data_IF_815448016559
#
_entry.id   IF_815448016559
#
_cell.length_a   1.000
_cell.length_b   1.000
_cell.length_c   1.000
_cell.angle_alpha   90.00
_cell.angle_beta   90.00
_cell.angle_gamma   90.00
#
_symmetry.space_group_name_H-M   'P 1'
#
loop_
_entity.id
_entity.type
_entity.pdbx_description
1 polymer ?
#
# COMPACT_ATOMS: atom_id res chain seq x y z
N UNK A 1 -27.49 29.67 0.84
CA UNK A 1 -26.30 28.91 1.21
C UNK A 1 -26.58 27.28 0.36
N UNK A 2 -27.33 26.69 0.43
CA UNK A 2 -27.29 25.19 -0.26
C UNK A 2 -27.11 24.99 -1.66
N UNK A 3 -27.26 26.48 -2.49
CA UNK A 3 -27.19 26.23 -3.76
C UNK A 3 -25.84 26.50 -4.43
N UNK A 4 -24.82 26.86 -3.83
CA UNK A 4 -23.50 27.56 -3.99
C UNK A 4 -22.97 25.94 -4.21
N UNK A 5 -23.30 24.67 -3.33
CA UNK A 5 -22.69 23.59 -3.15
C UNK A 5 -23.16 22.75 -4.59
N UNK A 6 -23.77 23.31 -5.53
CA UNK A 6 -24.71 22.55 -6.71
C UNK A 6 -23.60 23.46 -7.84
N UNK A 7 -23.22 24.28 -7.83
CA UNK A 7 -22.70 24.91 -8.77
C UNK A 7 -21.27 24.17 -9.26
N UNK A 8 -20.85 23.99 -11.11
CA UNK A 8 -19.64 23.08 -11.30
C UNK A 8 -18.61 23.88 -10.42
N UNK A 9 -18.33 25.07 -10.96
CA UNK A 9 -17.46 25.66 -10.44
C UNK A 9 -16.74 25.53 -9.12
N UNK A 10 -17.61 25.31 -7.54
CA UNK A 10 -17.55 25.00 -6.81
C UNK A 10 -16.92 23.67 -6.60
N UNK A 11 -17.70 22.65 -7.28
CA UNK A 11 -17.22 21.13 -7.17
C UNK A 11 -15.82 21.29 -7.82
N UNK A 12 -15.51 21.56 -8.87
CA UNK A 12 -14.72 21.26 -9.59
C UNK A 12 -13.06 22.56 -8.44
N UNK A 13 -13.55 23.51 -7.79
CA UNK A 13 -12.63 23.64 -6.97
C UNK A 13 -12.02 22.96 -5.49
N UNK A 14 -13.61 22.20 -5.16
CA UNK A 14 -13.08 21.08 -3.84
C UNK A 14 -11.81 20.45 -4.39
N UNK A 15 -13.01 19.28 -5.54
CA UNK A 15 -11.87 18.44 -6.04
C UNK A 15 -10.09 18.69 -6.09
N UNK A 16 -10.29 20.06 -6.90
CA UNK A 16 -8.97 20.37 -7.34
C UNK A 16 -7.72 20.80 -6.07
N UNK A 17 -8.56 21.10 -4.93
CA UNK A 17 -7.98 21.36 -3.60
C UNK A 17 -8.02 20.46 -2.76
N UNK A 18 -8.16 18.99 -3.46
CA UNK A 18 -8.05 17.75 -2.53
C UNK A 18 -6.57 17.60 -2.72
N UNK A 19 -5.97 16.54 -1.90
CA UNK A 19 -4.68 16.27 -2.16
C UNK A 19 -4.59 14.73 -2.18
N UNK A 20 -5.50 14.29 -2.21
CA UNK A 20 -5.76 12.89 -2.65
C UNK A 20 -6.24 12.69 -4.36
N UNK A 21 -5.72 12.10 -4.96
CA UNK A 21 -5.78 11.87 -6.58
C UNK A 21 -7.54 11.22 -6.82
N UNK A 22 -7.68 11.96 -7.80
CA UNK A 22 -9.28 11.59 -8.11
C UNK A 22 -8.73 11.26 -9.61
N UNK A 23 -9.68 9.93 -10.13
CA UNK A 23 -9.75 9.57 -11.26
C UNK A 23 -10.80 8.73 -11.70
N UNK A 24 -11.69 9.62 -12.99
CA UNK A 24 -12.92 8.55 -13.23
C UNK A 24 -12.35 8.03 -14.29
N UNK A 25 -13.22 6.73 -14.87
CA UNK A 25 -13.18 6.56 -16.11
C UNK A 25 -14.49 5.88 -16.62
N UNK A 26 -14.65 5.35 -18.03
CA UNK A 26 -15.83 4.78 -18.45
C UNK A 26 -15.93 3.19 -18.26
N UNK A 27 -17.03 2.50 -18.82
CA UNK A 27 -16.68 1.18 -19.08
C UNK A 27 -15.87 0.68 -19.66
N UNK A 28 -15.25 1.41 -20.26
CA UNK A 28 -13.79 0.66 -21.56
C UNK A 28 -13.25 0.95 -20.77
N UNK A 29 -12.82 1.47 -19.36
CA UNK A 29 -11.41 1.86 -18.78
C UNK A 29 -11.07 2.92 -19.19
N UNK A 30 -11.42 4.11 -20.10
CA UNK A 30 -11.40 5.05 -20.72
C UNK A 30 -10.96 6.27 -19.31
N UNK A 31 -10.06 6.94 -19.32
CA UNK A 31 -10.20 8.16 -18.51
C UNK A 31 -10.71 9.03 -18.88
N UNK A 32 -11.19 9.42 -18.02
CA UNK A 32 -12.50 10.72 -18.32
C UNK A 32 -12.37 11.84 -17.55
N UNK A 33 -12.00 12.04 -16.23
CA UNK A 33 -11.45 12.85 -15.83
C UNK A 33 -9.88 12.87 -14.40
N UNK A 34 -9.12 13.71 -14.24
CA UNK A 34 -7.96 12.83 -13.36
C UNK A 34 -7.52 14.66 -12.59
N UNK A 35 -7.78 14.60 -11.71
CA UNK A 35 -7.47 16.26 -11.17
C UNK A 35 -6.08 16.36 -10.26
N UNK A 36 -5.55 17.64 -10.37
CA UNK A 36 -4.12 18.04 -10.23
C UNK A 36 -3.65 16.95 -9.13
N UNK A 37 -3.92 16.51 -8.00
CA UNK A 37 -3.24 16.02 -6.81
C UNK A 37 -2.95 14.81 -7.78
N UNK A 38 -4.07 13.82 -8.55
CA UNK A 38 -3.17 12.39 -9.46
C UNK A 38 -2.07 13.16 -10.48
N UNK A 39 -2.54 14.53 -10.96
CA UNK A 39 -1.17 14.78 -12.03
C UNK A 39 0.15 14.82 -10.72
N UNK A 40 0.09 15.02 -9.67
CA UNK A 40 1.13 15.47 -8.65
C UNK A 40 1.94 14.38 -8.04
N UNK A 41 0.92 13.50 -7.82
CA UNK A 41 1.03 12.11 -7.30
C UNK A 41 1.80 11.24 -8.47
N UNK A 42 1.27 10.86 -9.70
CA UNK A 42 1.54 10.17 -10.75
C UNK A 42 2.51 10.26 -11.72
N UNK A 43 2.74 11.90 -11.37
CA UNK A 43 3.52 12.42 -12.56
C UNK A 43 2.76 12.57 -13.47
N UNK A 44 2.03 11.59 -13.98
CA UNK A 44 1.16 12.08 -15.65
C UNK A 44 0.26 13.77 -15.55
N UNK A 45 0.54 14.31 -17.15
CA UNK A 45 -0.28 15.28 -17.16
C UNK A 45 -2.17 14.62 -17.32
N UNK A 46 -3.10 15.49 -17.49
CA UNK A 46 -4.29 15.10 -17.35
C UNK A 46 -4.51 15.05 -19.28
N UNK A 47 -4.10 16.12 -19.45
CA UNK A 47 -4.34 16.37 -20.82
C UNK A 47 -3.26 15.13 -21.89
N UNK A 48 -2.56 14.47 -21.31
CA UNK A 48 -2.31 13.02 -21.96
C UNK A 48 -2.92 11.86 -21.86
N UNK A 49 -3.49 11.69 -20.62
CA UNK A 49 -4.24 10.68 -19.70
C UNK A 49 -5.37 10.69 -20.18
N UNK A 50 -6.38 11.58 -20.44
CA UNK A 50 -7.89 11.50 -20.64
C UNK A 50 -7.65 11.25 -22.26
N UNK A 51 -8.91 10.21 -22.02
CA UNK A 51 -9.23 9.65 -23.46
C UNK A 51 -8.28 8.32 -23.77
N UNK A 52 -7.02 8.46 -22.97
CA UNK A 52 -6.35 6.99 -22.95
C UNK A 52 -7.03 6.13 -21.77
N UNK A 53 -6.61 4.54 -21.79
CA UNK A 53 -7.00 3.32 -20.90
C UNK A 53 -5.92 3.28 -19.85
N UNK A 54 -6.97 3.75 -18.62
CA UNK A 54 -6.07 3.76 -17.45
C UNK A 54 -4.89 2.47 -17.31
N UNK A 55 -4.85 1.72 -17.64
CA UNK A 55 -3.83 0.70 -18.17
C UNK A 55 -2.76 0.90 -18.25
N UNK A 56 -2.34 2.16 -19.33
CA UNK A 56 -1.13 2.92 -19.01
C UNK A 56 -0.42 3.35 -18.25
N UNK A 57 -1.59 4.20 -17.01
CA UNK A 57 -0.37 3.75 -15.40
C UNK A 57 -0.52 2.68 -14.59
N UNK A 58 1.16 2.62 -15.14
CA UNK A 58 1.41 0.89 -15.10
C UNK A 58 1.49 0.73 -13.31
N UNK A 59 0.61 0.14 -12.77
CA UNK A 59 0.28 0.06 -11.43
C UNK A 59 -0.22 -1.79 -11.49
N UNK A 60 0.61 -2.13 -9.99
CA UNK A 60 0.87 -3.57 -9.69
C UNK A 60 -0.45 -4.39 -8.98
N UNK A 61 -1.38 -3.30 -8.75
CA UNK A 61 -3.03 -3.38 -8.54
C UNK A 61 -4.31 -3.85 -9.57
N UNK A 62 -3.74 -3.54 -10.66
CA UNK A 62 -4.05 -3.27 -11.62
C UNK A 62 -4.21 -4.14 -12.69
N UNK A 63 -2.60 -5.20 -12.24
CA UNK A 63 -2.15 -5.88 -13.45
C UNK A 63 -2.48 -7.66 -13.12
N UNK A 64 -3.01 -7.58 -11.93
CA UNK A 64 -3.79 -9.08 -12.07
C UNK A 64 -4.96 -9.02 -12.79
N UNK A 65 -4.80 -9.20 -13.68
CA UNK A 65 -5.81 -9.32 -15.29
C UNK A 65 -6.16 -10.85 -14.88
N UNK A 66 -7.83 -10.83 -15.22
CA UNK A 66 -8.58 -11.93 -15.17
C UNK A 66 -8.39 -12.28 -16.98
N UNK A 67 -7.50 -12.96 -17.92
CA UNK A 67 -7.52 -12.82 -19.11
C UNK A 67 -8.70 -13.96 -19.76
N UNK A 68 -9.68 -12.85 -20.02
CA UNK A 68 -11.35 -13.65 -20.78
C UNK A 68 -11.01 -12.60 -21.92
N UNK A 69 -10.36 -13.84 -23.00
CA UNK A 69 -10.82 -13.60 -24.56
C UNK A 69 -9.43 -12.17 -24.05
N UNK A 70 -9.32 -12.29 -25.45
CA UNK A 70 -7.89 -10.55 -25.75
C UNK A 70 -8.51 -9.76 -25.25
N UNK A 71 -9.17 -9.41 -24.15
CA UNK A 71 -9.67 -8.37 -23.66
C UNK A 71 -9.36 -8.06 -22.23
N UNK A 72 -8.73 -7.04 -21.73
CA UNK A 72 -7.93 -6.76 -20.35
C UNK A 72 -9.09 -6.20 -20.04
N UNK A 73 -10.08 -6.36 -19.30
CA UNK A 73 -10.84 -6.00 -17.95
C UNK A 73 -10.61 -5.70 -16.57
N UNK A 74 -10.82 -4.67 -16.09
CA UNK A 74 -10.83 -4.11 -14.79
C UNK A 74 -11.64 -5.10 -13.95
N UNK A 75 -11.25 -5.79 -13.14
CA UNK A 75 -11.46 -6.34 -11.40
C UNK A 75 -13.01 -5.17 -10.77
N UNK A 76 -12.67 -4.43 -10.83
CA UNK A 76 -13.31 -3.65 -10.14
C UNK A 76 -15.24 -3.63 -10.64
N UNK A 77 -15.33 -3.39 -11.94
CA UNK A 77 -16.44 -3.94 -12.56
C UNK A 77 -17.19 -5.04 -12.30
N UNK A 78 -15.98 -5.82 -11.92
CA UNK A 78 -17.02 -7.86 -11.12
C UNK A 78 -17.31 -7.41 -10.28
N UNK A 79 -16.12 -6.96 -9.21
CA UNK A 79 -16.55 -6.89 -7.79
C UNK A 79 -17.34 -5.85 -7.46
N UNK A 80 -17.79 -4.71 -8.07
CA UNK A 80 -18.75 -3.50 -7.54
C UNK A 80 -17.99 -2.31 -6.69
N UNK A 81 -16.91 -2.58 -5.95
CA UNK A 81 -15.85 -1.54 -4.98
C UNK A 81 -14.29 -2.43 -4.99
N UNK A 82 -13.52 -1.25 -4.62
CA UNK A 82 -11.89 -1.81 -3.76
C UNK A 82 -12.11 -0.49 -3.00
N UNK A 83 -11.98 -1.61 -1.66
CA UNK A 83 -11.24 -0.89 -0.50
C UNK A 83 -10.14 -0.76 0.00
N UNK A 84 -9.19 0.45 0.12
CA UNK A 84 -7.80 0.17 1.35
C UNK A 84 -6.56 -0.63 0.25
N UNK A 85 -6.89 -0.75 -1.67
CA UNK A 85 -6.25 -1.73 -2.53
C UNK A 85 -5.21 -1.23 -2.04
N UNK A 86 -3.88 -1.71 -1.74
CA UNK A 86 -2.46 -1.02 -1.68
C UNK A 86 -1.93 -1.33 -3.47
N UNK A 87 -1.38 -0.47 -3.79
CA UNK A 87 -0.79 -0.48 -5.08
C UNK A 87 0.76 -0.12 -5.28
N UNK A 88 1.24 -0.47 -5.84
CA UNK A 88 2.84 -0.22 -6.45
C UNK A 88 2.33 0.80 -7.24
N UNK A 89 3.02 1.49 -7.78
CA UNK A 89 2.86 2.18 -9.16
C UNK A 89 4.83 2.80 -9.34
N UNK A 90 4.77 3.15 -10.94
CA UNK A 90 5.72 3.48 -11.41
C UNK A 90 5.67 4.90 -11.87
N UNK A 91 5.59 6.24 -11.28
CA UNK A 91 5.38 7.28 -12.31
C UNK A 91 6.14 7.59 -13.51
N UNK A 92 5.34 8.83 -14.17
CA UNK A 92 5.82 9.23 -15.44
C UNK A 92 8.08 9.73 -15.64
N UNK A 93 7.92 10.16 -13.82
CA UNK A 93 9.36 10.50 -14.02
C UNK A 93 10.27 9.05 -13.51
N UNK A 94 9.48 7.92 -13.33
CA UNK A 94 10.38 7.03 -12.73
C UNK A 94 10.28 6.71 -11.11
N UNK A 95 9.57 7.59 -10.28
CA UNK A 95 9.74 6.98 -9.16
C UNK A 95 8.65 6.07 -8.66
N UNK A 96 8.94 5.23 -7.86
CA UNK A 96 7.95 4.28 -7.12
C UNK A 96 7.37 5.05 -6.22
N UNK A 97 6.01 5.13 -6.34
CA UNK A 97 5.01 4.97 -5.39
C UNK A 97 4.06 4.15 -4.79
N UNK A 98 3.57 4.22 -3.72
CA UNK A 98 3.03 3.22 -2.37
C UNK A 98 1.78 4.15 -2.55
N UNK A 99 0.50 3.48 -2.80
CA UNK A 99 -0.56 4.46 -3.16
C UNK A 99 -1.88 3.07 -1.97
N UNK A 100 -2.71 4.04 -1.74
CA UNK A 100 -3.78 3.42 -1.22
C UNK A 100 -4.97 3.40 -2.02
N UNK A 101 -5.82 3.01 -2.81
CA UNK A 101 -6.59 2.97 -3.65
C UNK A 101 -8.03 2.52 -3.35
N UNK A 102 -9.00 3.24 -3.64
CA UNK A 102 -10.29 3.36 -3.42
C UNK A 102 -10.86 3.56 -4.33
N UNK A 103 -11.94 2.83 -4.87
CA UNK A 103 -12.77 3.28 -6.13
C UNK A 103 -14.03 1.97 -5.94
N UNK A 104 -15.19 2.92 -6.83
CA UNK A 104 -16.52 2.38 -6.83
C UNK A 104 -16.98 2.50 -8.08
N UNK A 105 -18.01 2.08 -8.57
CA UNK A 105 -19.15 1.93 -9.86
C UNK A 105 -19.96 3.02 -9.78
N UNK A 106 -19.81 4.29 -10.33
CA UNK A 106 -20.59 5.17 -11.10
C UNK A 106 -21.85 4.59 -11.59
N UNK A 107 -23.41 4.74 -11.11
CA UNK A 107 -24.20 4.37 -12.08
C UNK A 107 -24.81 5.91 -12.19
N UNK A 108 -26.26 5.62 -12.87
CA UNK A 108 -27.07 6.43 -13.67
C UNK A 108 -28.59 5.95 -12.71
N UNK A 109 -29.40 7.30 -12.80
CA UNK A 109 -30.33 7.48 -12.35
C UNK A 109 -30.98 5.80 -12.57
N UNK A 110 -31.22 5.09 -13.67
CA UNK A 110 -31.82 4.01 -14.06
C UNK A 110 -31.02 2.30 -13.61
N UNK A 111 -29.64 3.27 -12.06
CA UNK A 111 -29.28 1.78 -11.64
C UNK A 111 -28.02 0.89 -12.65
N UNK A 112 -27.78 1.94 -13.92
CA UNK A 112 -27.00 1.43 -14.84
C UNK A 112 -25.88 1.42 -14.38
N UNK A 113 -24.30 1.03 -14.51
CA UNK A 113 -23.18 1.01 -14.41
C UNK A 113 -22.60 1.80 -15.41
N UNK A 114 -22.62 3.19 -15.15
CA UNK A 114 -21.45 4.09 -16.07
C UNK A 114 -19.71 4.43 -15.97
N UNK A 115 -19.70 3.47 -15.19
CA UNK A 115 -17.96 3.85 -14.91
C UNK A 115 -17.62 3.71 -13.54
N UNK A 116 -16.72 4.12 -13.11
CA UNK A 116 -16.45 4.01 -11.65
C UNK A 116 -15.12 5.48 -11.67
N UNK A 117 -15.38 5.56 -10.09
CA UNK A 117 -14.37 6.52 -9.37
C UNK A 117 -13.37 6.40 -9.05
N UNK A 118 -12.34 6.41 -8.70
CA UNK A 118 -11.09 5.56 -7.96
C UNK A 118 -10.40 7.25 -6.96
N UNK A 119 -10.16 7.04 -5.83
CA UNK A 119 -9.83 7.89 -4.97
C UNK A 119 -8.52 6.71 -4.66
N UNK A 120 -7.22 7.35 -5.25
CA UNK A 120 -5.76 7.02 -4.58
C UNK A 120 -4.78 8.23 -3.68
N UNK A 121 -4.66 7.64 -2.64
CA UNK A 121 -3.55 8.14 -1.64
C UNK A 121 -2.38 8.04 -1.20
N UNK A 122 -1.64 8.77 -1.89
CA UNK A 122 -0.30 8.43 -1.63
C UNK A 122 0.52 8.05 -0.15
N UNK A 123 0.80 6.97 -0.29
CA UNK A 123 1.37 6.80 1.57
C UNK A 123 3.25 6.49 1.30
N UNK A 124 3.29 6.65 0.20
CA UNK A 124 4.83 6.45 -0.09
C UNK A 124 5.91 6.55 1.43
N UNK A 125 5.47 8.10 1.56
CA UNK A 125 6.85 8.30 2.70
C UNK A 125 6.03 7.28 4.55
N UNK A 126 4.23 7.10 4.47
CA UNK A 126 4.10 6.38 5.24
C UNK A 126 4.73 5.33 5.55
N UNK A 127 4.64 4.25 4.12
CA UNK A 127 5.91 2.91 3.96
C UNK A 127 6.97 3.28 3.99
N UNK A 128 7.86 4.07 3.59
CA UNK A 128 9.80 4.21 3.64
C UNK A 128 9.87 4.41 5.28
N UNK A 129 8.77 5.27 5.71
CA UNK A 129 8.94 5.68 7.58
C UNK A 129 8.74 4.05 7.95
N UNK A 130 7.87 3.33 7.89
CA UNK A 130 7.69 1.78 8.79
C UNK A 130 8.10 0.88 8.21
N UNK A 131 9.41 1.01 6.86
CA UNK A 131 10.29 0.08 6.49
C UNK A 131 11.45 0.67 7.16
N UNK A 132 11.29 1.65 7.44
CA UNK A 132 12.91 2.08 7.99
C UNK A 132 12.94 1.94 9.84
N UNK A 133 11.67 2.07 10.30
CA UNK A 133 11.56 1.73 11.55
C UNK A 133 11.78 0.10 11.78
N UNK A 134 11.21 -0.51 10.81
CA UNK A 134 11.54 -2.09 11.11
C UNK A 134 13.09 -2.08 10.47
N UNK A 135 13.93 -1.66 9.76
CA UNK A 135 15.11 -1.63 9.94
C UNK A 135 15.85 -1.32 11.05
N UNK A 136 15.63 -0.33 12.01
CA UNK A 136 16.09 0.08 12.92
C UNK A 136 16.14 -1.22 14.75
N UNK A 137 14.44 -1.29 14.00
CA UNK A 137 14.31 -2.50 15.32
C UNK A 137 14.62 -3.59 15.20
N UNK A 138 15.48 -4.11 13.59
CA UNK A 138 16.44 -5.02 13.35
C UNK A 138 17.97 -4.95 13.86
N UNK A 139 17.94 -3.80 13.43
CA UNK A 139 19.89 -3.23 13.83
C UNK A 139 19.58 -3.26 15.61
N UNK A 140 18.62 -2.60 16.69
CA UNK A 140 18.76 -2.74 17.82
C UNK A 140 19.04 -4.08 18.38
N UNK A 141 17.95 -5.23 17.64
CA UNK A 141 18.08 -6.38 18.16
C UNK A 141 19.32 -7.18 18.20
N UNK A 142 20.07 -6.96 17.03
CA UNK A 142 20.71 -8.06 16.71
C UNK A 142 22.30 -7.07 17.52
N UNK A 143 22.17 -5.47 17.66
CA UNK A 143 23.24 -4.81 18.39
C UNK A 143 23.06 -5.36 20.14
N UNK A 144 21.80 -5.30 20.79
CA UNK A 144 21.79 -5.49 22.19
C UNK A 144 20.72 -6.81 22.26
N UNK A 145 20.14 -7.91 21.59
CA UNK A 145 19.44 -8.91 21.72
C UNK A 145 20.39 -9.96 21.40
N UNK A 146 20.91 -10.40 22.27
CA UNK A 146 21.83 -12.01 22.69
C UNK A 146 20.08 -13.30 22.27
N UNK A 147 20.58 -13.32 21.07
CA UNK A 147 19.61 -14.49 20.33
C UNK A 147 17.87 -14.34 20.83
N UNK A 148 17.38 -13.06 20.61
CA UNK A 148 16.36 -12.43 21.84
C UNK A 148 16.09 -11.89 22.87
N UNK A 149 16.91 -12.55 23.53
CA UNK A 149 17.10 -11.79 25.40
C UNK A 149 17.61 -10.36 24.99
N UNK A 150 16.65 -9.22 25.63
CA UNK A 150 16.65 -8.24 25.92
C UNK A 150 17.66 -8.02 27.38
N UNK A 151 18.73 -7.62 26.90
CA UNK A 151 19.35 -7.44 28.73
C UNK A 151 20.68 -6.66 28.46
N UNK A 152 20.60 -5.19 29.01
CA UNK A 152 22.15 -4.62 28.91
C UNK A 152 22.70 -4.25 30.11
N UNK A 153 22.09 -4.36 31.53
CA UNK A 153 22.66 -4.41 32.44
C UNK A 153 24.07 -5.74 32.49
N UNK A 154 25.41 -5.41 33.07
CA UNK A 154 26.28 -6.23 33.45
C UNK A 154 25.96 -7.68 34.01
N UNK A 155 25.56 -8.19 34.76
CA UNK A 155 24.49 -9.49 35.03
C UNK A 155 24.50 -10.09 33.90
N UNK A 156 23.50 -9.71 32.87
CA UNK A 156 23.29 -9.81 31.51
C UNK A 156 24.25 -10.06 30.48
N UNK A 157 25.22 -8.89 30.46
CA UNK A 157 25.91 -9.31 29.12
C UNK A 157 27.08 -10.35 29.69
N UNK A 158 27.47 -10.43 31.12
CA UNK A 158 28.20 -11.92 31.46
C UNK A 158 27.61 -12.77 30.82
N UNK A 159 26.05 -13.20 31.17
CA UNK A 159 25.49 -14.17 31.20
C UNK A 159 25.47 -14.56 29.56
N UNK A 160 25.04 -13.61 28.58
CA UNK A 160 25.05 -13.71 27.27
C UNK A 160 27.22 -14.35 26.66
N UNK A 161 27.75 -13.95 27.28
CA UNK A 161 29.03 -14.35 27.46
C UNK A 161 29.28 -15.99 27.17
N UNK A 162 28.62 -16.34 28.60
CA UNK A 162 28.26 -17.50 29.11
C UNK A 162 27.66 -18.70 28.25
N UNK A 163 26.48 -18.29 28.17
CA UNK A 163 25.86 -18.52 26.92
C UNK A 163 26.37 -19.03 25.27
N UNK A 164 27.11 -18.19 25.56
CA UNK A 164 28.15 -18.03 23.70
C UNK A 164 29.36 -19.12 23.73
N UNK A 165 29.88 -19.33 25.09
CA UNK A 165 31.06 -19.88 25.49
C UNK A 165 30.47 -21.78 25.41
N UNK A 166 29.51 -21.79 26.25
CA UNK A 166 28.66 -23.22 26.58
C UNK A 166 28.31 -23.52 25.14
N UNK A 167 27.92 -22.72 24.14
CA UNK A 167 26.63 -22.82 23.20
C UNK A 167 28.04 -23.67 21.72
N UNK A 168 29.52 -22.93 22.25
CA UNK A 168 30.18 -23.30 21.01
C UNK A 168 31.25 -24.86 21.79
N UNK A 169 30.54 -25.47 22.50
CA UNK A 169 31.36 -26.68 23.11
C UNK A 169 30.20 -28.55 22.61
N UNK A 170 30.86 -29.41 22.64
CA UNK A 170 30.10 -30.27 22.10
C UNK A 170 29.97 -30.87 23.67
N UNK A 171 29.23 -30.28 24.52
CA UNK A 171 28.83 -31.28 25.82
C UNK A 171 27.42 -31.80 25.80
N UNK A 172 27.32 -32.68 26.44
CA UNK A 172 26.23 -32.64 25.85
C UNK A 172 24.93 -31.99 27.07
N UNK A 173 23.82 -31.32 26.85
CA UNK A 173 22.96 -30.40 26.88
C UNK A 173 21.41 -31.31 27.88
N UNK A 174 21.41 -31.30 28.86
CA UNK A 174 20.22 -31.50 29.95
C UNK A 174 19.64 -30.31 30.36
N UNK A 175 18.20 -30.55 30.12
CA UNK A 175 16.87 -29.79 29.87
C UNK A 175 15.73 -30.37 30.80
N UNK A 176 15.65 -29.46 32.04
CA UNK A 176 14.88 -30.16 32.97
C UNK A 176 13.95 -28.97 33.35
N UNK A 177 12.68 -29.40 34.13
CA UNK A 177 11.80 -28.39 34.55
C UNK A 177 10.37 -29.77 34.61
N UNK A 178 9.25 -28.61 34.90
CA UNK A 178 7.49 -29.09 34.62
C UNK A 178 7.21 -29.68 34.08
N UNK A 179 5.75 -30.78 33.63
CA UNK A 179 5.25 -31.30 32.56
C UNK A 179 4.56 -30.27 32.16
N UNK A 180 4.64 -29.91 30.86
CA UNK A 180 3.86 -28.74 29.92
C UNK A 180 5.03 -27.41 29.83
N UNK A 181 6.27 -27.42 30.06
CA UNK A 181 7.25 -26.02 29.99
C UNK A 181 8.29 -26.10 29.07
N UNK A 182 7.38 -26.89 27.81
CA UNK A 182 8.02 -26.88 26.48
C UNK A 182 9.05 -27.78 26.41
N UNK A 183 9.89 -28.59 27.45
CA UNK A 183 11.08 -29.37 27.41
C UNK A 183 11.50 -30.66 25.78
N UNK A 184 10.52 -30.45 25.23
CA UNK A 184 9.87 -31.39 24.18
C UNK A 184 9.95 -30.64 22.59
N UNK A 185 11.47 -29.60 22.15
CA UNK A 185 11.80 -29.33 20.61
C UNK A 185 12.79 -30.17 20.53
#
# INVERSE_FOLDING_TARGET
MHDLLNTPDFLNSIIETMTDGLMVIDRDSTILFFNRAAEEITGFRSEDVIGQRCAMIDGNACSKKIEVGNQKKCTLFESGSMTKMRCQLRASDGREIHLLKNAVLLKNDAGEVIGAVEVMTDVTSLYLKDREIEQLKNELMQEYGFMGLIGTSLPMQRLYEQIRNAAASEAPIVITGESGTGKEL
#
